data_IF_825911639291
#
_entry.id   IF_825911639291
#
_cell.length_a   1.000
_cell.length_b   1.000
_cell.length_c   1.000
_cell.angle_alpha   90.00
_cell.angle_beta   90.00
_cell.angle_gamma   90.00
#
_symmetry.space_group_name_H-M   'P 1'
#
loop_
_entity.id
_entity.type
_entity.pdbx_description
1 polymer ?
#
# COMPACT_ATOMS: atom_id res chain seq x y z
N UNK A 1 -19.28 -16.88 -26.75
CA UNK A 1 -18.62 -15.48 -27.05
C UNK A 1 -19.02 -13.96 -25.87
N UNK A 2 -20.10 -13.83 -25.97
CA UNK A 2 -20.11 -12.69 -24.81
C UNK A 2 -20.37 -13.49 -23.19
N UNK A 3 -21.36 -14.54 -23.15
CA UNK A 3 -20.89 -14.69 -21.64
C UNK A 3 -19.51 -14.88 -20.94
N UNK A 4 -18.55 -15.82 -22.03
CA UNK A 4 -17.81 -15.90 -21.80
C UNK A 4 -16.38 -14.49 -21.57
N UNK A 5 -16.67 -13.59 -22.09
CA UNK A 5 -16.34 -12.59 -21.67
C UNK A 5 -16.69 -12.07 -20.45
N UNK A 6 -18.34 -11.73 -20.16
CA UNK A 6 -18.76 -11.49 -18.93
C UNK A 6 -17.96 -12.23 -17.61
N UNK A 7 -17.77 -13.29 -18.25
CA UNK A 7 -17.30 -14.55 -16.86
C UNK A 7 -15.63 -13.96 -16.47
N UNK A 8 -15.08 -13.86 -17.29
CA UNK A 8 -13.54 -13.72 -18.02
C UNK A 8 -13.61 -12.08 -16.96
N UNK A 9 -14.30 -11.18 -16.91
CA UNK A 9 -14.13 -10.06 -16.28
C UNK A 9 -14.93 -10.04 -14.95
N UNK A 10 -15.49 -10.85 -14.78
CA UNK A 10 -16.14 -11.03 -13.54
C UNK A 10 -14.85 -11.88 -12.51
N UNK A 11 -14.17 -12.52 -13.01
CA UNK A 11 -12.87 -13.27 -12.67
C UNK A 11 -11.85 -12.40 -11.95
N UNK A 12 -11.81 -11.57 -13.72
CA UNK A 12 -10.53 -10.86 -13.23
C UNK A 12 -10.73 -9.35 -12.09
N UNK A 13 -12.20 -9.00 -11.78
CA UNK A 13 -12.51 -8.09 -10.74
C UNK A 13 -12.70 -9.37 -9.34
N UNK A 14 -12.46 -10.16 -9.29
CA UNK A 14 -12.62 -11.24 -7.90
C UNK A 14 -11.30 -11.34 -7.85
N UNK A 15 -10.66 -11.88 -8.55
CA UNK A 15 -8.67 -11.78 -8.70
C UNK A 15 -8.48 -10.76 -8.09
N UNK A 16 -8.72 -9.46 -8.33
CA UNK A 16 -7.94 -8.21 -8.18
C UNK A 16 -8.31 -7.58 -6.18
N UNK A 17 -9.39 -8.31 -6.17
CA UNK A 17 -9.99 -8.09 -4.57
C UNK A 17 -9.30 -9.15 -3.66
N UNK A 18 -9.22 -10.36 -4.20
CA UNK A 18 -8.26 -11.93 -3.47
C UNK A 18 -6.89 -11.19 -3.18
N UNK A 19 -6.40 -10.78 -4.79
CA UNK A 19 -5.09 -10.49 -4.57
C UNK A 19 -4.64 -9.25 -3.49
N UNK A 20 -5.37 -8.12 -3.35
CA UNK A 20 -5.10 -6.75 -2.59
C UNK A 20 -5.74 -7.18 -1.25
N UNK A 21 -6.40 -8.29 -0.80
CA UNK A 21 -6.86 -9.03 0.41
C UNK A 21 -5.55 -9.49 1.09
N UNK A 22 -4.97 -10.68 0.18
CA UNK A 22 -3.72 -11.18 0.59
C UNK A 22 -2.45 -9.84 0.56
N UNK A 23 -2.62 -9.25 -0.13
CA UNK A 23 -1.50 -8.62 -0.04
C UNK A 23 -1.15 -7.36 1.33
N UNK A 24 -2.36 -7.08 1.99
CA UNK A 24 -2.83 -6.40 3.08
C UNK A 24 -2.71 -7.28 4.13
N UNK A 25 -2.98 -8.67 4.42
CA UNK A 25 -2.85 -9.61 5.41
C UNK A 25 -1.35 -9.84 5.43
N UNK A 26 -0.40 -10.43 4.84
CA UNK A 26 0.81 -10.34 4.36
C UNK A 26 1.70 -9.40 4.75
N UNK A 27 1.40 -8.20 4.38
CA UNK A 27 2.37 -6.78 4.80
C UNK A 27 1.97 -6.64 6.09
N UNK A 28 0.62 -6.54 6.67
CA UNK A 28 0.55 -6.52 8.16
C UNK A 28 0.97 -7.35 9.36
N UNK A 29 1.68 -8.77 9.01
CA UNK A 29 2.48 -9.66 9.98
C UNK A 29 3.74 -8.66 9.84
N UNK A 30 3.96 -7.85 9.33
CA UNK A 30 5.84 -7.42 9.28
C UNK A 30 4.95 -5.70 10.23
N UNK A 31 4.10 -5.27 10.23
CA UNK A 31 4.13 -3.76 11.06
C UNK A 31 4.19 -4.09 12.56
N UNK A 32 4.97 -3.30 12.93
CA UNK A 32 5.22 -3.46 14.17
C UNK A 32 4.22 -2.72 15.44
N UNK A 33 3.24 -2.72 16.50
CA UNK A 33 2.61 -2.31 17.51
C UNK A 33 2.79 -0.91 17.17
N UNK A 34 2.04 -0.06 17.42
CA UNK A 34 2.18 1.32 17.47
C UNK A 34 2.81 2.14 16.31
N UNK A 35 2.77 1.42 15.61
CA UNK A 35 4.09 2.02 14.68
C UNK A 35 2.77 3.16 13.62
N UNK A 36 4.44 4.05 13.40
CA UNK A 36 4.20 5.05 12.63
C UNK A 36 4.23 4.55 11.24
N UNK A 37 3.09 4.54 10.19
CA UNK A 37 3.16 4.14 8.77
C UNK A 37 3.17 5.40 8.11
N UNK A 38 4.07 5.51 7.02
CA UNK A 38 3.91 6.79 5.75
C UNK A 38 3.69 6.32 4.61
N UNK A 39 2.86 6.49 3.85
CA UNK A 39 2.90 6.24 1.98
C UNK A 39 2.29 7.80 1.20
N UNK A 40 2.35 7.14 0.27
CA UNK A 40 2.52 8.27 -1.22
C UNK A 40 2.06 8.23 -2.55
N UNK A 41 1.42 8.82 -2.45
CA UNK A 41 0.07 8.78 -3.71
C UNK A 41 -0.93 8.18 -3.53
N UNK A 42 -1.83 7.34 -4.16
CA UNK A 42 -2.93 7.08 -4.02
C UNK A 42 -3.03 5.17 -4.33
N UNK A 43 -2.75 4.24 -3.40
CA UNK A 43 -2.68 2.86 -3.79
C UNK A 43 -3.64 2.13 -2.68
N UNK A 44 -5.20 2.77 -2.71
CA UNK A 44 -5.84 2.38 -2.24
C UNK A 44 -6.96 1.60 -3.20
N UNK A 45 -8.45 1.32 -2.33
CA UNK A 45 -9.58 1.00 -2.89
C UNK A 45 -9.75 2.34 -4.67
N UNK A 46 -9.57 3.02 -4.22
CA UNK A 46 -9.97 4.06 -5.39
C UNK A 46 -8.69 4.06 -6.86
N UNK A 47 -7.85 3.41 -6.41
CA UNK A 47 -6.61 2.46 -7.19
C UNK A 47 -6.75 0.89 -8.18
N UNK A 48 -7.88 0.30 -7.62
CA UNK A 48 -7.86 -0.88 -7.30
C UNK A 48 -9.53 -1.00 -7.91
N UNK A 49 -9.73 -2.36 -8.00
CA UNK A 49 -11.15 -2.95 -7.77
C UNK A 49 -11.82 -2.78 -6.68
N UNK A 50 -10.67 -2.95 -5.39
CA UNK A 50 -11.40 -2.41 -3.90
C UNK A 50 -10.12 -2.93 -3.13
N UNK A 51 -10.25 -3.23 -1.95
CA UNK A 51 -9.70 -2.83 -0.30
C UNK A 51 -7.28 -2.17 -0.75
N UNK A 52 -7.16 -2.13 -1.81
CA UNK A 52 -6.52 -1.67 -2.21
C UNK A 52 -5.14 -2.59 -1.94
N UNK A 53 -3.67 -1.82 -2.22
CA UNK A 53 -2.56 -2.51 -1.99
C UNK A 53 -2.05 -1.85 -0.53
N UNK A 54 -1.27 -0.59 -0.85
CA UNK A 54 -0.54 0.25 0.19
C UNK A 54 -1.26 0.15 1.06
N UNK A 55 -2.63 0.74 0.97
CA UNK A 55 -3.87 0.95 1.62
C UNK A 55 -4.20 -0.25 2.40
N UNK A 56 -4.42 -1.48 1.38
CA UNK A 56 -4.59 -2.88 2.10
C UNK A 56 -3.76 -3.00 3.05
N UNK A 57 -2.93 -2.67 3.26
CA UNK A 57 -1.64 -3.08 4.47
C UNK A 57 -1.86 -2.66 5.29
N UNK A 58 -2.12 -1.02 5.45
CA UNK A 58 -3.21 -0.19 6.24
C UNK A 58 -4.02 -0.41 6.84
N UNK A 59 -5.37 -0.71 5.88
CA UNK A 59 -6.70 -1.45 6.26
C UNK A 59 -6.58 -2.88 7.31
N UNK A 60 -5.43 -3.54 6.98
CA UNK A 60 -4.78 -5.23 7.70
C UNK A 60 -4.17 -4.43 9.01
N UNK A 61 -3.65 -3.55 8.33
CA UNK A 61 -2.61 -3.49 9.99
C UNK A 61 -2.99 -2.59 11.18
N UNK A 62 -4.26 -1.51 10.64
CA UNK A 62 -5.20 -1.23 11.51
C UNK A 62 -6.33 -1.75 12.19
N UNK A 63 -6.84 -2.82 11.63
CA UNK A 63 -7.45 -3.87 12.10
C UNK A 63 -7.07 -4.65 13.19
N UNK A 64 -5.73 -4.81 13.27
CA UNK A 64 -4.85 -5.43 14.09
C UNK A 64 -4.78 -4.34 15.24
N UNK A 65 -4.19 -3.81 14.95
CA UNK A 65 -3.74 -2.56 16.00
C UNK A 65 -4.51 -1.61 16.13
N UNK A 66 -5.39 -0.86 16.60
CA UNK A 66 -5.78 0.85 16.19
C UNK A 66 -4.82 1.35 17.04
N UNK A 67 -3.54 1.41 17.52
CA UNK A 67 -2.53 2.49 18.04
C UNK A 67 -2.13 2.71 16.78
N UNK A 68 -1.51 2.07 15.71
CA UNK A 68 -0.67 2.81 14.45
C UNK A 68 -1.72 4.36 14.00
N UNK A 69 -0.46 4.62 13.16
CA UNK A 69 -0.02 5.99 13.15
C UNK A 69 -0.33 6.41 12.09
N UNK A 70 -1.11 6.80 10.78
CA UNK A 70 -1.10 6.70 9.43
C UNK A 70 -0.77 8.08 8.91
N UNK A 71 0.96 7.84 8.22
CA UNK A 71 0.96 9.90 7.95
C UNK A 71 0.74 9.34 6.33
N UNK A 72 -0.35 10.68 5.43
CA UNK A 72 -0.07 10.68 4.19
C UNK A 72 0.62 11.80 3.31
N UNK A 73 1.78 11.70 2.78
CA UNK A 73 2.03 12.56 1.51
C UNK A 73 0.90 12.94 0.77
N UNK A 74 0.99 14.36 0.57
CA UNK A 74 -0.57 15.12 -0.16
C UNK A 74 -0.09 14.95 -1.84
N UNK A 75 1.51 14.47 -2.23
CA UNK A 75 1.72 14.30 -3.22
C UNK A 75 1.24 14.64 -5.00
N UNK A 76 2.23 16.25 -4.83
CA UNK A 76 1.50 16.76 -6.01
C UNK A 76 2.51 16.13 -7.26
N UNK A 77 1.91 17.10 -8.50
CA UNK A 77 1.15 18.22 -8.37
C UNK A 77 -0.43 17.94 -8.54
N UNK A 78 -0.99 16.57 -8.48
CA UNK A 78 -2.63 16.12 -8.80
C UNK A 78 -2.71 15.81 -7.27
N UNK A 79 -2.35 16.05 -6.22
CA UNK A 79 -2.67 15.78 -5.11
C UNK A 79 -3.36 14.82 -4.55
N UNK A 80 -2.94 12.88 -5.36
CA UNK A 80 -3.66 11.99 -4.56
C UNK A 80 -3.70 11.82 -3.16
N UNK A 81 -2.93 11.80 -2.60
CA UNK A 81 -2.52 11.65 -0.94
C UNK A 81 -3.62 12.70 -0.29
N UNK A 82 -3.30 13.63 -0.55
CA UNK A 82 -4.56 14.85 0.14
C UNK A 82 -6.24 14.71 -0.01
N UNK A 83 -6.04 14.32 -1.54
CA UNK A 83 -7.77 14.26 -2.10
C UNK A 83 -8.26 12.99 -2.03
N UNK A 84 -7.26 11.60 -2.61
CA UNK A 84 -7.89 10.42 -2.33
C UNK A 84 -7.62 9.80 -1.37
N UNK A 85 -6.31 9.71 -1.07
CA UNK A 85 -5.85 8.28 0.32
C UNK A 85 -6.50 8.93 1.47
N UNK A 86 -6.39 10.23 1.93
CA UNK A 86 -6.93 11.26 3.28
C UNK A 86 -8.31 10.77 3.35
N UNK A 87 -8.90 11.00 1.96
CA UNK A 87 -10.50 10.35 2.31
C UNK A 87 -11.06 9.44 2.13
N UNK A 88 -10.10 8.12 1.51
CA UNK A 88 -10.27 6.32 1.70
C UNK A 88 -10.25 6.28 3.17
N UNK A 89 -9.11 6.99 3.79
CA UNK A 89 -8.90 6.46 4.83
C UNK A 89 -9.72 7.28 6.28
N UNK A 90 -10.03 8.24 5.83
CA UNK A 90 -10.89 8.82 6.53
C UNK A 90 -12.75 8.03 6.23
N UNK A 91 -13.21 7.62 5.69
CA UNK A 91 -14.57 7.13 5.41
C UNK A 91 -14.45 5.34 6.05
N UNK A 92 -13.66 4.68 6.00
CA UNK A 92 -12.75 3.64 6.14
C UNK A 92 -12.46 3.86 8.36
N UNK A 93 -12.72 5.51 8.56
CA UNK A 93 -12.52 5.46 10.16
C UNK A 93 -11.40 5.40 10.49
N UNK A 94 -10.16 5.28 9.88
CA UNK A 94 -8.82 5.45 10.04
C UNK A 94 -8.47 6.95 10.54
N UNK A 95 -7.97 7.22 11.27
CA UNK A 95 -7.14 8.65 11.37
C UNK A 95 -6.29 8.94 10.62
N UNK A 96 -6.08 9.73 9.90
CA UNK A 96 -4.50 10.31 9.27
C UNK A 96 -4.00 11.44 9.03
N UNK A 97 -2.61 11.75 9.51
CA UNK A 97 -2.10 13.47 9.08
C UNK A 97 -1.84 13.20 7.89
N UNK A 98 -2.31 14.32 7.42
CA UNK A 98 -1.61 14.74 6.02
C UNK A 98 -0.47 16.03 5.86
N UNK A 99 0.54 15.53 5.45
CA UNK A 99 2.06 16.03 5.22
C UNK A 99 2.14 16.54 3.74
N UNK A 100 3.00 17.53 3.67
CA UNK A 100 3.40 18.30 2.55
C UNK A 100 4.43 16.87 1.86
N UNK A 101 4.86 17.29 0.62
CA UNK A 101 6.01 16.22 0.09
C UNK A 101 7.11 16.29 1.06
N UNK A 102 8.03 17.97 1.24
CA UNK A 102 8.90 18.12 1.69
C UNK A 102 8.74 17.83 3.24
N UNK A 103 7.53 17.39 3.98
CA UNK A 103 7.79 17.08 5.46
C UNK A 103 8.07 15.76 6.06
N UNK A 104 7.67 14.68 5.05
CA UNK A 104 8.26 13.52 5.50
C UNK A 104 9.62 12.97 5.97
N UNK A 105 10.75 13.77 4.83
CA UNK A 105 12.28 13.79 6.06
C UNK A 105 12.37 14.07 7.20
N UNK A 106 11.33 15.32 7.81
CA UNK A 106 10.68 15.41 8.99
C UNK A 106 10.34 14.66 10.16
N UNK A 107 9.65 14.31 9.58
CA UNK A 107 8.92 13.17 10.52
C UNK A 107 9.62 11.91 10.45
N UNK A 108 10.40 11.35 9.37
CA UNK A 108 11.56 10.26 9.21
C UNK A 108 12.25 10.60 10.38
N UNK A 109 13.04 11.92 10.23
CA UNK A 109 14.26 11.57 10.75
C UNK A 109 14.01 12.16 12.63
N UNK A 110 12.47 12.68 12.98
CA UNK A 110 12.51 12.64 14.81
C UNK A 110 11.43 11.62 14.95
N UNK A 111 11.81 10.23 13.95
CA UNK A 111 11.18 9.21 14.78
C UNK A 111 9.66 8.95 14.85
N UNK A 112 8.89 9.60 14.07
CA UNK A 112 7.21 9.36 13.85
C UNK A 112 7.11 8.33 13.24
N UNK A 113 8.05 8.16 11.90
CA UNK A 113 7.89 6.92 11.00
C UNK A 113 8.71 5.70 10.73
N UNK A 114 7.98 4.46 11.33
CA UNK A 114 8.83 3.09 11.28
C UNK A 114 9.02 2.64 10.21
N UNK A 115 7.81 2.95 9.21
CA UNK A 115 7.45 2.27 7.74
C UNK A 115 7.29 3.03 6.92
N UNK A 116 7.62 2.80 5.83
CA UNK A 116 6.77 3.25 4.58
C UNK A 116 6.41 2.83 3.59
N UNK A 117 5.11 2.47 3.13
CA UNK A 117 4.68 1.46 2.17
C UNK A 117 3.85 2.13 1.41
N UNK A 118 4.23 1.31 -0.01
CA UNK A 118 4.05 2.35 -1.13
C UNK A 118 3.60 0.74 -2.09
N UNK A 119 3.23 1.15 -2.99
CA UNK A 119 2.95 0.62 -4.76
C UNK A 119 4.19 0.92 -5.58
N UNK A 120 4.83 0.07 -6.08
CA UNK A 120 5.59 0.55 -7.29
C UNK A 120 5.79 -1.26 -8.45
N UNK A 121 5.87 0.01 -9.65
CA UNK A 121 5.73 -0.86 -10.67
C UNK A 121 6.45 -2.02 -10.99
N UNK A 122 6.24 -3.08 -11.29
CA UNK A 122 7.40 -4.28 -11.51
C UNK A 122 8.33 -3.99 -12.17
N UNK A 123 8.26 -3.48 -13.37
CA UNK A 123 9.71 -2.88 -14.27
C UNK A 123 10.30 -2.18 -13.31
N UNK A 124 10.02 -1.35 -12.12
CA UNK A 124 10.68 -0.55 -11.37
C UNK A 124 11.30 -0.99 -10.41
N UNK A 125 10.86 -1.92 -9.98
CA UNK A 125 11.59 -3.49 -8.75
C UNK A 125 12.55 -3.70 -9.75
N UNK A 126 12.48 -4.63 -11.21
CA UNK A 126 12.95 -5.26 -11.96
C UNK A 126 14.64 -4.26 -12.41
N UNK A 127 14.52 -2.93 -12.38
CA UNK A 127 15.34 -1.92 -12.92
C UNK A 127 15.94 -1.15 -11.58
N UNK A 128 15.96 -1.77 -10.40
CA UNK A 128 16.13 -1.08 -9.25
C UNK A 128 16.85 -2.16 -8.03
N UNK A 129 16.72 -4.06 -8.38
CA UNK A 129 17.05 -4.67 -7.40
C UNK A 129 18.15 -4.00 -6.02
N UNK A 130 18.98 -3.82 -6.85
CA UNK A 130 20.02 -3.34 -5.66
C UNK A 130 19.39 -2.37 -4.45
N UNK A 131 18.69 -1.54 -4.80
CA UNK A 131 17.78 -0.55 -4.12
C UNK A 131 17.09 -1.35 -3.16
N UNK A 132 16.67 -2.21 -3.43
CA UNK A 132 14.98 -3.26 -2.70
C UNK A 132 15.69 -3.72 -1.63
N UNK A 133 17.22 -4.35 -2.36
CA UNK A 133 17.85 -5.37 -1.38
C UNK A 133 17.62 -5.10 0.50
N UNK A 134 17.18 -5.87 0.83
CA UNK A 134 17.04 -5.84 2.54
C UNK A 134 15.49 -5.18 3.16
N UNK A 135 14.98 -4.69 2.03
CA UNK A 135 13.65 -3.91 2.21
C UNK A 135 12.44 -5.31 1.83
N UNK A 136 11.37 -4.62 2.59
CA UNK A 136 10.36 -6.26 2.83
C UNK A 136 9.33 -5.68 1.20
N UNK A 137 9.79 -6.82 0.57
CA UNK A 137 9.23 -7.05 -1.08
C UNK A 137 7.76 -7.74 -1.12
N UNK A 138 6.11 -7.10 -1.06
CA UNK A 138 5.40 -8.38 -1.41
C UNK A 138 5.09 -8.06 -2.82
N UNK A 139 5.54 -9.37 -3.61
CA UNK A 139 5.44 -9.51 -5.27
C UNK A 139 4.57 -10.58 -5.48
N UNK A 140 3.54 -10.17 -6.00
CA UNK A 140 2.80 -10.91 -6.60
C UNK A 140 2.48 -11.46 -8.05
N UNK A 141 3.70 -11.40 -8.42
CA UNK A 141 3.48 -11.67 -9.85
C UNK A 141 5.09 -12.68 -9.92
N UNK A 142 5.71 -13.04 -8.67
CA UNK A 142 6.64 -13.89 -8.77
C UNK A 142 7.49 -13.76 -10.32
N UNK A 143 7.38 -12.44 -10.11
CA UNK A 143 9.19 -11.81 -10.70
C UNK A 143 10.44 -11.43 -10.03
N UNK A 144 10.03 -11.06 -8.60
CA UNK A 144 11.31 -10.88 -7.84
C UNK A 144 12.17 -11.46 -7.80
N UNK A 145 13.64 -12.14 -7.90
CA UNK A 145 14.31 -12.97 -7.57
C UNK A 145 15.32 -13.25 -6.34
N UNK A 146 14.49 -11.79 -5.18
CA UNK A 146 15.37 -11.40 -4.17
C UNK A 146 14.86 -12.90 -2.93
N UNK A 147 15.99 -13.04 -2.29
CA UNK A 147 15.83 -13.73 -1.23
C UNK A 147 14.89 -12.90 0.10
N UNK A 148 14.52 -13.34 0.96
CA UNK A 148 13.09 -12.89 1.40
C UNK A 148 11.99 -11.77 1.31
N UNK A 149 11.35 -12.35 -0.05
CA UNK A 149 10.80 -11.67 -0.86
C UNK A 149 9.51 -12.32 -0.71
N UNK A 150 8.30 -11.92 -0.29
CA UNK A 150 6.83 -12.45 -0.01
C UNK A 150 6.22 -12.36 -1.65
N UNK A 151 6.49 -13.87 -2.24
CA UNK A 151 5.53 -14.01 -2.86
C UNK A 151 4.10 -14.73 -2.53
N UNK A 152 3.15 -14.18 -3.32
CA UNK A 152 1.94 -14.10 -2.98
C UNK A 152 1.20 -14.67 -4.15
#
# INVERSE_FOLDING_TARGET
MIDELVENVLKLENDDIVINQKIGENGAKVVNKSAGILTHCNAGALATVGYGTALGVIRSAYANDKTIKIYADETRPRQQGARLTTWELIEDGIDVTLLTDGMCSYFMKNGYIDMVVVMVKHDHIKQNWDKIKGKVVLDCFNICPLEGVYHI
#
